data_IF_039207278960
#
_entry.id   IF_039207278960
#
_cell.length_a   1.000
_cell.length_b   1.000
_cell.length_c   1.000
_cell.angle_alpha   90.00
_cell.angle_beta   90.00
_cell.angle_gamma   90.00
#
_symmetry.space_group_name_H-M   'P 1'
#
loop_
_entity.id
_entity.type
_entity.pdbx_description
1 polymer ?
#
# COMPACT_ATOMS: atom_id res chain seq x y z
N UNK A 1 -56.52 -22.66 34.49
CA UNK A 1 -55.85 -24.12 34.99
C UNK A 1 -54.41 -23.53 35.17
N UNK A 2 -53.93 -24.07 36.52
CA UNK A 2 -52.82 -23.82 36.74
C UNK A 2 -51.84 -25.33 36.18
N UNK A 3 -50.36 -24.89 36.18
CA UNK A 3 -49.72 -26.15 36.23
C UNK A 3 -48.11 -25.50 35.86
N UNK A 4 -47.04 -25.64 36.48
CA UNK A 4 -45.58 -25.50 36.29
C UNK A 4 -45.02 -26.23 35.80
N UNK A 5 -43.41 -26.18 35.75
CA UNK A 5 -42.48 -27.48 35.60
C UNK A 5 -41.88 -27.84 34.23
N UNK A 6 -40.77 -27.94 34.07
CA UNK A 6 -39.79 -27.70 34.73
C UNK A 6 -37.76 -27.62 34.20
N UNK A 7 -36.92 -26.82 34.54
CA UNK A 7 -35.70 -26.82 34.47
C UNK A 7 -34.71 -27.73 33.94
N UNK A 8 -34.09 -27.84 33.12
CA UNK A 8 -32.79 -29.11 33.39
C UNK A 8 -31.42 -28.06 32.26
N UNK A 9 -30.16 -27.86 33.48
CA UNK A 9 -29.51 -27.17 32.81
C UNK A 9 -28.28 -28.65 32.40
N UNK A 10 -27.94 -28.64 31.47
CA UNK A 10 -26.51 -30.09 31.73
C UNK A 10 -25.31 -29.04 31.61
N UNK A 11 -24.60 -28.90 32.30
CA UNK A 11 -23.50 -28.72 32.91
C UNK A 11 -22.28 -29.24 32.61
N UNK A 12 -21.75 -29.23 31.50
CA UNK A 12 -20.52 -30.68 31.17
C UNK A 12 -19.23 -30.25 32.02
N UNK A 13 -18.77 -30.63 33.14
CA UNK A 13 -17.55 -30.22 33.49
C UNK A 13 -17.35 -31.71 32.60
N UNK A 14 -16.15 -31.26 32.03
CA UNK A 14 -14.70 -32.35 31.78
C UNK A 14 -13.35 -32.43 32.35
N UNK A 15 -13.60 -32.59 33.62
CA UNK A 15 -12.01 -32.44 34.17
C UNK A 15 -10.73 -32.73 33.45
N UNK A 16 -9.48 -31.94 34.10
CA UNK A 16 -8.33 -31.74 33.59
C UNK A 16 -7.88 -33.25 33.17
N UNK A 17 -6.72 -33.34 32.52
CA UNK A 17 -5.62 -33.88 32.42
C UNK A 17 -4.84 -33.31 31.45
N UNK A 18 -3.58 -33.16 32.05
CA UNK A 18 -2.35 -32.65 30.99
C UNK A 18 -1.67 -31.53 30.41
N UNK A 19 -1.25 -30.93 31.83
CA UNK A 19 -0.10 -29.86 31.87
C UNK A 19 0.15 -29.67 30.36
N UNK A 20 -0.13 -28.60 29.63
CA UNK A 20 0.94 -27.65 28.69
C UNK A 20 0.83 -26.29 28.97
N UNK A 21 1.70 -25.60 29.41
CA UNK A 21 1.61 -24.12 29.64
C UNK A 21 1.28 -23.35 29.19
N UNK A 22 0.39 -22.27 29.76
CA UNK A 22 -0.91 -21.23 29.19
C UNK A 22 0.23 -20.47 28.09
N UNK A 23 -0.28 -20.34 27.07
CA UNK A 23 0.42 -19.50 25.88
C UNK A 23 0.29 -18.34 26.74
N UNK A 24 1.58 -17.56 27.11
CA UNK A 24 1.48 -16.18 27.34
C UNK A 24 0.63 -15.81 26.03
N UNK A 25 -0.24 -14.53 26.58
CA UNK A 25 -1.06 -13.91 25.44
C UNK A 25 0.43 -13.38 24.54
N UNK A 26 0.71 -13.38 24.09
CA UNK A 26 1.53 -12.13 23.39
C UNK A 26 0.82 -12.00 22.48
N UNK A 27 0.57 -10.41 22.83
CA UNK A 27 -0.38 -9.74 22.55
C UNK A 27 -0.22 -9.60 20.76
N UNK A 28 -1.12 -9.65 19.70
CA UNK A 28 -1.33 -9.99 18.81
C UNK A 28 0.04 -8.69 17.98
N UNK A 29 0.89 -9.44 17.76
CA UNK A 29 1.92 -8.16 16.89
C UNK A 29 1.26 -7.85 16.14
N UNK A 30 1.40 -5.94 16.47
CA UNK A 30 0.77 -4.76 15.84
C UNK A 30 0.92 -5.15 14.30
N UNK A 31 -0.37 -4.89 13.98
CA UNK A 31 -0.75 -5.27 12.57
C UNK A 31 0.01 -5.12 11.36
N UNK A 32 1.56 -5.73 11.01
CA UNK A 32 1.97 -5.41 9.97
C UNK A 32 1.78 -4.09 9.13
N UNK A 33 2.63 -2.91 9.29
CA UNK A 33 2.59 -1.66 8.29
C UNK A 33 2.40 -2.38 6.83
N UNK A 34 1.51 -1.77 5.73
CA UNK A 34 1.66 -2.10 4.51
C UNK A 34 2.92 -1.82 3.94
N UNK A 35 4.30 -0.97 4.38
CA UNK A 35 5.22 -0.85 4.21
C UNK A 35 6.00 -2.55 4.67
N UNK A 36 5.77 -2.91 5.79
CA UNK A 36 6.69 -4.11 6.01
C UNK A 36 6.30 -5.07 5.31
N UNK A 37 4.94 -5.18 5.07
CA UNK A 37 4.10 -6.44 4.36
C UNK A 37 5.00 -6.33 3.24
N UNK A 38 4.81 -4.93 2.24
CA UNK A 38 5.44 -4.81 0.93
C UNK A 38 6.86 -5.53 0.84
N UNK A 39 7.26 -5.08 2.06
CA UNK A 39 9.13 -5.58 2.11
C UNK A 39 9.21 -7.04 2.62
N UNK A 40 8.37 -7.90 2.97
CA UNK A 40 8.21 -9.11 3.52
C UNK A 40 7.95 -9.75 1.74
N UNK A 41 7.38 -9.29 0.84
CA UNK A 41 6.96 -10.02 -0.41
C UNK A 41 8.19 -9.88 -1.48
N UNK A 42 7.90 -11.27 -2.29
CA UNK A 42 8.94 -11.18 -3.27
C UNK A 42 8.87 -9.73 -4.30
N UNK A 43 9.78 -9.65 -5.27
CA UNK A 43 9.59 -8.23 -6.23
C UNK A 43 8.54 -8.10 -7.05
N UNK A 44 8.14 -9.73 -7.47
CA UNK A 44 7.09 -10.00 -8.58
C UNK A 44 5.80 -10.12 -8.32
N UNK A 45 5.58 -9.87 -6.83
CA UNK A 45 4.17 -9.58 -6.22
C UNK A 45 4.10 -8.59 -5.70
N UNK A 46 5.23 -7.74 -5.26
CA UNK A 46 4.96 -6.09 -4.73
C UNK A 46 4.14 -5.88 -5.77
N UNK A 47 4.27 -5.27 -7.00
CA UNK A 47 3.19 -4.71 -8.09
C UNK A 47 1.75 -5.20 -7.78
N UNK A 48 1.83 -6.09 -7.69
CA UNK A 48 0.41 -6.78 -7.71
C UNK A 48 -0.41 -6.20 -6.74
N UNK A 49 0.17 -6.46 -5.20
CA UNK A 49 -0.34 -5.35 -4.25
C UNK A 49 -0.33 -4.19 -4.47
N UNK A 50 0.78 -3.31 -4.74
CA UNK A 50 1.07 -2.23 -5.00
C UNK A 50 -0.78 -1.75 -6.20
N UNK A 51 -0.89 -2.31 -7.14
CA UNK A 51 -2.30 -2.24 -7.61
C UNK A 51 -3.88 -2.18 -6.88
N UNK A 52 -3.79 -3.64 -6.60
CA UNK A 52 -4.52 -3.54 -5.16
C UNK A 52 -5.33 -2.94 -4.18
N UNK A 53 -4.21 -1.99 -3.60
CA UNK A 53 -4.13 -0.80 -2.86
C UNK A 53 -4.61 0.24 -3.56
N UNK A 54 -4.33 0.40 -4.81
CA UNK A 54 -4.68 1.24 -5.78
C UNK A 54 -6.63 1.17 -6.23
N UNK A 55 -6.56 0.10 -6.54
CA UNK A 55 -7.98 -0.18 -6.62
C UNK A 55 -9.20 -0.06 -5.93
N UNK A 56 -8.42 -0.68 -4.36
CA UNK A 56 -9.77 0.02 -3.08
C UNK A 56 -9.33 1.16 -2.57
N UNK A 57 -8.23 1.90 -2.73
CA UNK A 57 -8.21 3.34 -2.85
C UNK A 57 -9.53 4.07 -3.99
N UNK A 58 -9.46 3.68 -5.04
CA UNK A 58 -10.80 3.88 -5.81
C UNK A 58 -12.03 3.92 -5.91
N UNK A 59 -11.93 2.42 -5.03
CA UNK A 59 -13.62 2.14 -4.65
C UNK A 59 -13.82 3.07 -3.30
N UNK A 60 -12.98 3.41 -2.56
CA UNK A 60 -13.60 4.18 -1.38
C UNK A 60 -13.72 5.81 -1.97
N UNK A 61 -13.24 5.99 -3.03
CA UNK A 61 -13.10 7.58 -3.57
C UNK A 61 -13.69 7.63 -5.19
N UNK A 62 -14.56 7.64 -5.29
CA UNK A 62 -15.14 7.31 -6.70
C UNK A 62 -15.25 8.27 -7.28
N UNK A 63 -15.02 9.86 -6.77
CA UNK A 63 -14.83 11.49 -7.17
C UNK A 63 -13.42 11.06 -8.23
N UNK A 64 -12.59 9.80 -7.89
CA UNK A 64 -11.42 10.77 -8.59
C UNK A 64 -11.54 10.17 -9.65
N UNK A 65 -11.06 10.65 -10.88
CA UNK A 65 -11.03 10.44 -12.10
C UNK A 65 -9.72 10.30 -12.82
N UNK A 66 -8.81 9.55 -14.08
CA UNK A 66 -9.84 8.22 -14.41
C UNK A 66 -10.04 7.22 -13.25
N UNK A 67 -11.05 6.34 -13.19
CA UNK A 67 -11.04 4.90 -12.65
C UNK A 67 -9.98 4.52 -13.51
N UNK A 68 -8.94 3.53 -12.64
CA UNK A 68 -8.23 2.09 -12.93
C UNK A 68 -8.96 1.16 -13.40
N UNK A 69 -9.35 1.01 -14.99
CA UNK A 69 -10.67 0.20 -15.24
C UNK A 69 -9.56 -1.20 -15.94
N UNK A 70 -8.17 -1.03 -16.21
CA UNK A 70 -7.56 -2.19 -16.47
C UNK A 70 -6.34 -1.38 -16.48
N UNK A 71 -5.40 -2.41 -16.23
CA UNK A 71 -4.09 -2.14 -15.78
C UNK A 71 -3.10 -2.58 -16.76
N UNK A 72 -2.27 -1.25 -17.42
CA UNK A 72 -1.25 -1.83 -18.33
C UNK A 72 0.24 -2.19 -17.64
N UNK A 73 0.34 -1.33 -16.66
CA UNK A 73 1.68 -2.01 -15.61
C UNK A 73 1.84 -1.75 -14.59
N UNK A 74 2.32 -2.26 -13.62
CA UNK A 74 2.76 -1.50 -12.10
C UNK A 74 4.06 -1.92 -12.23
N UNK A 75 5.00 -0.41 -12.36
CA UNK A 75 6.45 -0.66 -11.69
C UNK A 75 6.78 -0.40 -10.66
N UNK A 76 8.02 -0.69 -9.83
CA UNK A 76 8.66 -0.12 -8.40
C UNK A 76 9.30 1.04 -9.16
N UNK A 77 9.78 2.36 -8.48
CA UNK A 77 10.40 3.41 -8.66
C UNK A 77 11.27 3.50 -7.11
N UNK A 78 12.59 3.16 -7.80
CA UNK A 78 14.06 3.88 -6.94
C UNK A 78 14.10 4.95 -6.43
N UNK A 79 13.65 5.74 -5.19
CA UNK A 79 13.70 6.49 -4.84
C UNK A 79 14.98 7.46 -4.12
N UNK A 80 15.97 8.22 -4.72
CA UNK A 80 17.23 8.43 -4.32
C UNK A 80 17.00 9.40 -3.07
N UNK A 81 18.09 9.26 -2.90
CA UNK A 81 18.27 10.44 -1.26
C UNK A 81 18.49 12.03 -1.62
N UNK A 82 18.68 12.08 -3.07
CA UNK A 82 19.18 13.40 -3.09
C UNK A 82 17.54 14.12 -4.55
N UNK A 83 16.25 13.47 -3.59
CA UNK A 83 15.00 14.06 -4.68
C UNK A 83 15.10 15.57 -4.77
N UNK A 84 15.16 16.13 -6.10
CA UNK A 84 14.58 17.50 -6.15
C UNK A 84 13.33 17.67 -5.29
N UNK A 85 13.34 18.88 -4.47
CA UNK A 85 12.44 18.79 -3.41
C UNK A 85 10.96 19.52 -4.39
N UNK A 86 11.15 20.00 -5.53
CA UNK A 86 9.69 20.19 -6.07
C UNK A 86 9.11 18.96 -7.24
N UNK A 87 9.92 17.79 -6.46
CA UNK A 87 9.02 16.40 -7.26
C UNK A 87 8.16 15.86 -6.49
N UNK A 88 7.15 15.48 -6.79
CA UNK A 88 6.54 14.48 -6.17
C UNK A 88 6.85 13.98 -5.17
N UNK A 89 8.34 12.68 -5.60
CA UNK A 89 8.66 12.19 -5.43
C UNK A 89 9.49 12.36 -3.77
N UNK A 90 9.79 14.13 -3.62
CA UNK A 90 10.29 14.47 -2.43
C UNK A 90 9.66 13.71 -0.99
N UNK A 91 8.56 13.49 -0.62
CA UNK A 91 7.45 13.06 -0.01
C UNK A 91 7.61 11.83 0.78
N UNK A 92 8.40 11.24 -0.74
CA UNK A 92 8.50 9.50 -0.79
C UNK A 92 9.92 8.78 -0.17
N UNK A 93 11.00 10.02 0.35
CA UNK A 93 12.19 9.32 0.68
C UNK A 93 12.35 8.40 1.75
N UNK A 94 12.44 7.17 1.27
CA UNK A 94 12.61 5.78 2.00
C UNK A 94 11.23 5.29 1.99
N UNK A 95 10.13 5.23 1.12
CA UNK A 95 9.01 4.52 0.73
C UNK A 95 8.90 3.65 0.28
N UNK A 96 8.32 2.88 0.29
CA UNK A 96 8.14 1.78 -1.30
C UNK A 96 7.22 1.94 -2.17
N UNK A 97 7.55 2.79 -3.56
CA UNK A 97 6.86 3.53 -4.50
C UNK A 97 6.83 2.80 -5.40
N UNK A 98 5.56 2.78 -6.04
CA UNK A 98 5.25 2.35 -7.54
C UNK A 98 4.44 3.55 -8.06
N UNK A 99 4.70 3.05 -9.69
CA UNK A 99 3.81 3.95 -10.69
C UNK A 99 2.92 2.81 -10.77
N UNK A 100 1.93 2.73 -11.33
CA UNK A 100 0.42 1.99 -12.12
C UNK A 100 -0.02 3.07 -13.36
N UNK A 101 0.04 2.52 -14.35
CA UNK A 101 -0.26 2.67 -15.64
C UNK A 101 -1.42 2.46 -15.58
N UNK A 102 -2.72 3.05 -15.68
CA UNK A 102 -4.07 2.45 -16.23
C UNK A 102 -4.02 2.46 -17.33
N UNK A 103 -5.06 2.08 -18.22
CA UNK A 103 -5.77 2.43 -19.98
C UNK A 103 -6.06 1.26 -20.55
N UNK A 104 -6.51 1.36 -21.54
CA UNK A 104 -6.48 0.31 -22.84
C UNK A 104 -4.98 -0.54 -23.21
N UNK A 105 -4.91 -1.35 -22.92
CA UNK A 105 -3.84 -2.70 -23.17
C UNK A 105 -4.26 -3.08 -24.67
N UNK A 106 -3.47 -1.76 -25.47
CA UNK A 106 -2.95 -1.31 -26.55
C UNK A 106 -0.99 -1.32 -26.57
N UNK A 107 -0.93 -1.81 -27.64
CA UNK A 107 0.84 -2.12 -27.28
C UNK A 107 1.28 -0.31 -28.31
N UNK A 108 0.65 0.03 -28.95
CA UNK A 108 1.40 1.07 -29.30
C UNK A 108 1.05 2.60 -28.84
N UNK A 109 -0.33 2.56 -27.62
CA UNK A 109 -0.51 3.77 -26.76
C UNK A 109 0.77 4.39 -25.80
N UNK A 110 1.11 5.36 -26.38
CA UNK A 110 2.22 6.06 -25.50
C UNK A 110 1.42 5.64 -24.16
N UNK A 111 2.56 5.98 -23.03
CA UNK A 111 1.86 6.49 -21.23
C UNK A 111 0.92 7.28 -21.11
N UNK A 112 -0.08 7.43 -20.61
CA UNK A 112 -0.75 8.95 -20.18
C UNK A 112 -0.93 9.04 -19.16
N UNK A 113 -0.14 10.04 -18.82
CA UNK A 113 -0.11 10.90 -17.25
C UNK A 113 -1.38 10.92 -16.49
N UNK A 114 -2.62 11.49 -17.84
CA UNK A 114 -3.97 11.23 -16.90
C UNK A 114 -4.38 9.45 -16.55
N UNK A 115 -4.04 8.64 -17.20
CA UNK A 115 -4.21 7.54 -16.61
C UNK A 115 -2.63 6.69 -15.79
N UNK A 116 -1.90 7.07 -15.14
CA UNK A 116 -0.48 7.45 -14.11
C UNK A 116 -1.28 7.81 -12.90
N UNK A 117 -0.79 6.25 -11.75
CA UNK A 117 -0.82 7.08 -10.76
C UNK A 117 0.38 6.49 -9.71
N UNK A 118 0.42 7.02 -8.79
CA UNK A 118 1.88 6.50 -8.02
C UNK A 118 0.79 6.64 -6.78
N UNK A 119 1.50 5.33 -6.18
CA UNK A 119 1.34 4.69 -4.61
C UNK A 119 2.81 4.22 -3.69
N UNK A 120 2.46 4.91 -2.92
CA UNK A 120 3.40 4.95 -1.65
C UNK A 120 3.39 3.88 -0.62
N UNK A 121 3.96 3.41 0.29
CA UNK A 121 3.91 3.18 1.39
C UNK A 121 5.05 3.46 1.77
N UNK A 122 4.62 4.30 3.25
CA UNK A 122 5.34 4.93 3.84
C UNK A 122 5.85 3.72 5.83
N UNK A 123 6.90 3.71 6.04
CA UNK A 123 7.11 3.22 7.68
C UNK A 123 6.46 3.71 8.23
N UNK A 124 5.21 2.35 9.02
CA UNK A 124 4.50 2.90 10.25
C UNK A 124 3.05 3.55 9.39
N UNK A 125 2.95 3.75 8.11
CA UNK A 125 1.82 4.25 7.99
C UNK A 125 0.58 2.76 7.72
N UNK A 126 -0.34 3.23 8.31
CA UNK A 126 -1.59 2.16 8.04
C UNK A 126 -2.52 1.89 6.48
N UNK A 127 -2.00 3.13 5.98
CA UNK A 127 -2.90 3.08 4.52
C UNK A 127 -1.71 3.99 3.48
N UNK A 128 -2.00 3.54 2.54
CA UNK A 128 -1.22 3.55 1.18
C UNK A 128 -1.48 5.16 0.65
N UNK A 129 -0.33 5.63 0.66
CA UNK A 129 -0.43 6.57 -0.37
C UNK A 129 -0.41 7.02 -1.39
N UNK A 130 -1.87 7.54 -2.06
CA UNK A 130 -2.33 7.55 -3.46
C UNK A 130 -2.16 8.55 -4.29
N UNK A 131 -1.40 8.98 -5.44
CA UNK A 131 -1.84 10.30 -5.72
C UNK A 131 -2.05 9.88 -7.32
N UNK A 132 -2.06 10.89 -8.31
CA UNK A 132 -2.33 11.45 -9.51
C UNK A 132 -1.07 11.89 -10.02
N UNK A 133 -0.66 11.57 -11.27
CA UNK A 133 0.82 11.72 -12.00
C UNK A 133 0.12 12.49 -12.64
N UNK A 134 -0.79 13.15 -13.22
CA UNK A 134 -0.86 14.19 -14.11
C UNK A 134 -0.70 15.58 -13.09
N UNK A 135 0.23 16.01 -13.84
CA UNK A 135 0.74 17.60 -13.37
C UNK A 135 -0.27 18.93 -14.32
N UNK A 136 0.56 20.28 -13.52
CA UNK A 136 -0.39 21.12 -14.34
C UNK A 136 0.14 21.06 -15.75
N UNK A 137 -0.47 21.88 -17.01
CA UNK A 137 -0.59 21.36 -18.21
C UNK A 137 -0.24 20.21 -18.97
N UNK A 138 -0.66 18.95 -17.81
CA UNK A 138 -0.64 17.89 -18.70
C UNK A 138 1.05 17.40 -18.21
N UNK A 139 1.48 17.82 -17.65
CA UNK A 139 2.71 17.07 -17.29
C UNK A 139 2.54 15.82 -16.56
N UNK A 140 3.70 14.87 -16.51
CA UNK A 140 3.90 13.74 -15.96
C UNK A 140 4.56 14.18 -14.36
N UNK A 141 3.82 14.00 -13.52
CA UNK A 141 5.04 14.66 -12.59
C UNK A 141 5.70 13.08 -11.78
N UNK A 142 5.03 12.04 -12.26
CA UNK A 142 5.80 10.58 -11.73
C UNK A 142 6.64 10.03 -12.84
N UNK A 143 7.85 10.68 -13.20
CA UNK A 143 8.30 10.20 -14.29
C UNK A 143 9.33 9.18 -13.73
N UNK A 144 9.50 8.06 -14.62
CA UNK A 144 10.07 6.68 -14.06
C UNK A 144 11.50 6.88 -13.52
N UNK A 145 12.58 8.17 -14.29
CA UNK A 145 13.69 8.66 -13.84
C UNK A 145 13.17 9.55 -12.85
N UNK A 146 13.24 9.59 -11.48
CA UNK A 146 13.40 10.47 -10.40
C UNK A 146 14.27 11.62 -10.71
N UNK A 147 13.69 13.14 -10.63
CA UNK A 147 14.56 14.29 -10.60
C UNK A 147 15.04 14.01 -9.48
N UNK A 148 16.57 15.03 -9.75
CA UNK A 148 17.89 14.67 -8.60
C UNK A 148 18.23 16.15 -8.52
N UNK A 149 18.57 16.44 -7.54
CA UNK A 149 19.33 17.75 -7.13
C UNK A 149 21.50 17.00 -6.93
N UNK A 150 22.13 18.18 -7.58
CA UNK A 150 23.48 17.69 -7.07
C UNK A 150 23.73 18.28 -5.79
N UNK A 151 23.78 17.52 -4.81
CA UNK A 151 24.25 18.10 -3.60
C UNK A 151 25.88 18.33 -3.89
N UNK A 152 25.90 19.72 -3.56
CA UNK A 152 27.15 20.42 -3.19
C UNK A 152 28.08 19.65 -2.23
N UNK A 153 29.77 19.05 -2.57
CA UNK A 153 30.31 18.08 -1.50
C UNK A 153 30.40 19.33 -0.02
N UNK A 154 30.34 18.26 0.95
CA UNK A 154 30.07 19.41 2.66
C UNK A 154 31.68 20.18 2.36
N UNK A 155 31.90 21.01 2.92
CA UNK A 155 33.06 22.08 3.01
C UNK A 155 33.54 20.81 4.50
N UNK A 156 34.91 20.66 3.77
CA UNK A 156 36.12 19.66 4.67
C UNK A 156 36.52 20.61 5.78
N UNK A 157 36.73 20.77 7.09
CA UNK A 157 36.85 21.54 8.23
C UNK A 157 38.24 21.97 8.47
#
# INVERSE_FOLDING_TARGET
MIRTYLAAAAALLLTACGQSTAPTTEEPAPPQGLFEQVQAMSPETQPVFAYQQLAAYQQAHPELTPPCTAVRGTERINVPGNVDPTSIYAAHTNDAVFTVQCGALVSATRMDPNEKWLVSFAPGAAEAVVEHCLGERGADRCPRQVPTVEIAPTPTP
#
